data_IF_050944601395
#
_entry.id   IF_050944601395
#
_cell.length_a   1.000
_cell.length_b   1.000
_cell.length_c   1.000
_cell.angle_alpha   90.00
_cell.angle_beta   90.00
_cell.angle_gamma   90.00
#
_symmetry.space_group_name_H-M   'P 1'
#
loop_
_entity.id
_entity.type
_entity.pdbx_description
1 polymer ?
#
# COMPACT_ATOMS: atom_id res chain seq x y z
N UNK A 1 -66.23 -13.01 -22.18
CA UNK A 1 -66.76 -14.35 -22.69
C UNK A 1 -65.22 -14.94 -23.26
N UNK A 2 -64.69 -14.86 -21.39
CA UNK A 2 -65.13 -15.96 -20.36
C UNK A 2 -64.78 -17.25 -20.98
N UNK A 3 -64.25 -18.65 -19.89
CA UNK A 3 -64.46 -19.58 -19.64
C UNK A 3 -63.46 -20.64 -20.36
N UNK A 4 -62.28 -21.31 -19.74
CA UNK A 4 -61.31 -21.82 -19.50
C UNK A 4 -61.85 -23.46 -19.68
N UNK A 5 -61.67 -24.75 -19.30
CA UNK A 5 -60.32 -25.82 -18.69
C UNK A 5 -60.00 -27.42 -19.47
N UNK A 6 -59.30 -27.79 -18.66
CA UNK A 6 -59.69 -29.29 -18.20
C UNK A 6 -58.38 -29.95 -18.75
N UNK A 7 -57.65 -30.78 -18.49
CA UNK A 7 -57.36 -31.45 -16.91
C UNK A 7 -55.98 -32.14 -17.13
N UNK A 8 -55.34 -32.47 -16.53
CA UNK A 8 -55.07 -33.54 -15.00
C UNK A 8 -54.68 -34.93 -15.52
N UNK A 9 -53.94 -35.68 -14.81
CA UNK A 9 -53.29 -35.88 -13.75
C UNK A 9 -52.06 -36.61 -13.29
N UNK A 10 -51.41 -35.72 -12.19
CA UNK A 10 -51.41 -36.96 -10.97
C UNK A 10 -50.31 -37.92 -10.84
N UNK A 11 -48.97 -38.21 -9.99
CA UNK A 11 -48.78 -38.11 -8.57
C UNK A 11 -47.75 -38.68 -8.52
N UNK A 12 -46.74 -38.42 -7.03
CA UNK A 12 -46.74 -38.49 -6.03
C UNK A 12 -45.32 -38.12 -4.96
N UNK A 13 -45.87 -37.31 -3.84
CA UNK A 13 -45.43 -37.81 -2.37
C UNK A 13 -44.46 -38.06 -1.91
N UNK A 14 -43.85 -37.21 -0.92
CA UNK A 14 -43.31 -37.28 0.09
C UNK A 14 -42.83 -36.24 1.21
N UNK A 15 -43.69 -36.41 2.50
CA UNK A 15 -44.23 -35.68 3.51
C UNK A 15 -42.68 -35.81 4.71
N UNK A 16 -42.48 -34.92 5.18
CA UNK A 16 -42.07 -35.08 6.55
C UNK A 16 -41.56 -33.88 7.37
N UNK A 17 -42.84 -33.37 8.20
CA UNK A 17 -42.24 -32.96 9.74
C UNK A 17 -42.17 -33.13 10.69
N UNK A 18 -41.25 -32.25 11.74
CA UNK A 18 -41.54 -32.76 13.36
C UNK A 18 -40.84 -31.41 13.63
N UNK A 19 -41.36 -30.27 14.66
CA UNK A 19 -40.96 -29.69 15.48
C UNK A 19 -40.11 -29.60 16.19
N UNK A 20 -39.04 -28.46 16.81
CA UNK A 20 -38.94 -28.77 18.37
C UNK A 20 -37.78 -27.57 18.90
N UNK A 21 -38.10 -27.00 19.96
CA UNK A 21 -37.77 -25.68 20.31
C UNK A 21 -36.73 -26.12 21.43
N UNK A 22 -35.60 -25.11 21.45
CA UNK A 22 -34.50 -24.94 22.82
C UNK A 22 -33.30 -24.03 22.76
N UNK A 23 -33.58 -22.99 23.46
CA UNK A 23 -31.72 -22.11 23.39
C UNK A 23 -31.49 -22.72 25.22
N UNK A 24 -30.39 -22.90 24.91
CA UNK A 24 -29.74 -22.07 26.17
C UNK A 24 -28.65 -21.44 25.76
N UNK A 25 -28.02 -20.48 26.97
CA UNK A 25 -26.76 -19.29 26.96
C UNK A 25 -25.71 -20.06 27.37
N UNK A 26 -24.82 -19.01 26.90
CA UNK A 26 -23.08 -18.99 27.13
C UNK A 26 -22.52 -17.84 27.48
N UNK A 27 -22.22 -17.32 28.20
CA UNK A 27 -21.30 -16.16 28.19
C UNK A 27 -19.70 -17.07 28.59
N UNK A 28 -18.73 -15.95 28.25
CA UNK A 28 -17.55 -15.51 28.34
C UNK A 28 -16.41 -14.94 27.22
N UNK A 29 -16.57 -13.34 27.21
CA UNK A 29 -15.33 -12.86 27.35
C UNK A 29 -13.88 -13.41 26.53
N UNK A 30 -13.62 -12.51 25.15
CA UNK A 30 -12.05 -12.34 25.20
C UNK A 30 -12.02 -10.55 24.89
N UNK A 31 -11.24 -10.01 25.24
CA UNK A 31 -10.71 -8.67 25.03
C UNK A 31 -9.66 -9.23 24.40
N UNK A 32 -9.40 -9.05 23.00
CA UNK A 32 -8.12 -8.81 22.55
C UNK A 32 -7.81 -7.50 22.15
N UNK A 33 -7.30 -6.65 23.10
CA UNK A 33 -6.34 -4.98 22.34
C UNK A 33 -5.22 -5.85 22.17
N UNK A 34 -5.42 -6.01 20.83
CA UNK A 34 -3.91 -5.79 19.84
C UNK A 34 -3.54 -4.27 19.68
N UNK A 35 -2.71 -4.57 21.08
CA UNK A 35 -1.91 -2.80 21.15
C UNK A 35 -1.20 -2.62 19.65
N UNK A 36 -1.08 -1.49 19.36
CA UNK A 36 0.06 -1.07 18.04
C UNK A 36 1.29 -1.09 18.68
N UNK A 37 1.64 -1.71 17.84
CA UNK A 37 3.59 -1.60 17.96
C UNK A 37 3.53 -0.90 17.13
N UNK A 38 3.67 0.40 17.79
CA UNK A 38 4.64 1.25 16.77
C UNK A 38 5.94 1.26 17.60
N UNK A 39 6.53 0.28 16.86
CA UNK A 39 7.94 -0.29 16.89
C UNK A 39 8.44 1.27 16.05
N UNK A 40 8.68 2.39 16.71
CA UNK A 40 9.51 3.26 16.47
C UNK A 40 10.87 2.99 16.92
N UNK A 41 11.58 2.83 15.51
CA UNK A 41 13.34 2.24 15.83
C UNK A 41 13.78 4.06 16.67
N UNK A 42 13.48 4.44 17.38
CA UNK A 42 14.92 4.52 18.55
C UNK A 42 16.18 5.33 17.54
N UNK A 43 16.45 6.42 16.74
CA UNK A 43 17.63 6.43 16.60
C UNK A 43 18.41 6.58 17.88
N UNK A 44 19.48 5.44 17.54
CA UNK A 44 20.76 5.36 18.73
C UNK A 44 21.75 6.97 18.30
N UNK A 45 21.58 7.73 19.59
CA UNK A 45 22.74 8.74 19.41
C UNK A 45 23.90 8.16 19.31
N UNK A 46 24.69 8.83 17.95
CA UNK A 46 26.35 8.79 17.74
C UNK A 46 26.32 7.91 16.49
N UNK A 47 25.59 7.78 15.35
CA UNK A 47 25.91 7.51 13.92
C UNK A 47 25.80 8.44 13.05
N UNK A 48 26.43 9.38 12.18
CA UNK A 48 26.93 10.28 11.46
C UNK A 48 25.63 10.54 10.78
N UNK A 49 25.41 11.84 10.36
CA UNK A 49 24.48 12.45 9.76
C UNK A 49 24.82 12.27 8.01
N UNK A 50 24.01 11.67 7.36
CA UNK A 50 24.09 11.26 6.19
C UNK A 50 23.75 12.73 4.77
N UNK A 51 24.67 12.93 4.16
CA UNK A 51 24.46 14.40 3.26
C UNK A 51 23.99 13.83 2.01
N UNK A 52 23.10 15.03 1.37
CA UNK A 52 22.41 14.64 0.44
C UNK A 52 23.20 14.36 -0.97
N UNK A 53 24.66 14.64 -1.12
CA UNK A 53 25.65 14.04 -1.76
C UNK A 53 25.67 12.23 -1.74
N UNK A 54 25.87 12.31 -0.29
CA UNK A 54 25.89 10.45 -0.19
C UNK A 54 24.67 10.18 -0.48
N UNK A 55 23.62 10.88 -0.10
CA UNK A 55 22.24 10.28 -0.73
C UNK A 55 22.06 9.64 -1.89
N UNK A 56 22.37 10.37 -2.55
CA UNK A 56 22.46 10.14 -3.73
C UNK A 56 23.67 9.64 -4.37
N UNK A 57 24.69 8.93 -4.01
CA UNK A 57 25.87 8.23 -4.57
C UNK A 57 24.81 6.50 -4.03
N UNK A 58 24.10 6.68 -2.91
CA UNK A 58 23.36 5.42 -2.32
C UNK A 58 22.63 5.21 -3.23
N UNK A 59 21.63 5.87 -3.54
CA UNK A 59 20.81 5.23 -4.63
C UNK A 59 20.62 5.03 -6.08
N UNK A 60 22.05 5.67 -6.63
CA UNK A 60 22.51 5.00 -7.31
C UNK A 60 23.19 3.49 -7.28
N UNK A 61 23.43 3.55 -6.30
CA UNK A 61 23.30 1.87 -6.10
C UNK A 61 22.55 0.71 -6.18
N UNK A 62 21.10 1.42 -6.16
CA UNK A 62 20.31 0.50 -6.37
C UNK A 62 19.63 0.39 -7.82
N UNK A 63 20.24 -0.65 -8.40
CA UNK A 63 20.24 -0.59 -9.85
C UNK A 63 18.67 -1.32 -10.67
N UNK A 64 17.42 -1.60 -9.30
CA UNK A 64 16.54 -2.16 -9.38
C UNK A 64 15.71 -1.18 -9.58
N UNK A 65 16.15 0.20 -9.27
CA UNK A 65 15.13 0.92 -9.16
C UNK A 65 15.32 2.07 -10.50
N UNK A 66 13.90 1.60 -11.23
CA UNK A 66 13.54 2.62 -12.18
C UNK A 66 13.57 4.33 -11.99
N UNK A 67 12.51 4.54 -11.17
CA UNK A 67 12.50 5.85 -10.99
C UNK A 67 12.61 6.00 -9.89
N UNK A 68 13.08 7.35 -8.94
CA UNK A 68 13.48 7.35 -7.78
C UNK A 68 12.91 8.85 -7.27
N UNK A 69 12.14 9.37 -6.05
CA UNK A 69 12.38 10.79 -5.80
C UNK A 69 11.86 10.76 -4.25
N UNK A 70 13.29 11.94 -3.47
CA UNK A 70 12.92 12.02 -2.58
C UNK A 70 12.62 13.26 -2.01
N UNK A 71 11.59 13.54 -1.45
CA UNK A 71 10.99 14.72 -0.70
C UNK A 71 10.52 14.88 0.38
N UNK A 72 9.98 16.15 1.27
CA UNK A 72 9.67 16.30 2.48
C UNK A 72 7.80 16.32 2.40
N UNK A 73 7.70 16.58 3.96
CA UNK A 73 6.13 16.84 4.09
C UNK A 73 5.65 17.71 3.38
N UNK A 74 6.21 18.53 2.78
CA UNK A 74 5.62 20.04 2.08
C UNK A 74 5.87 19.87 0.55
N UNK A 75 5.86 18.39 0.24
CA UNK A 75 5.95 17.94 -0.99
C UNK A 75 7.26 18.87 -1.91
N UNK A 76 8.20 19.42 -1.23
CA UNK A 76 9.50 19.98 -1.64
C UNK A 76 10.34 18.29 -2.16
N UNK A 77 11.03 18.56 -3.51
CA UNK A 77 11.75 17.18 -4.16
C UNK A 77 12.93 17.89 -3.73
N UNK A 78 13.94 16.83 -2.82
CA UNK A 78 15.48 16.96 -2.45
C UNK A 78 16.21 16.31 -3.45
N UNK A 79 15.48 15.25 -4.15
CA UNK A 79 16.39 14.53 -4.82
C UNK A 79 15.43 13.90 -6.12
N UNK A 80 15.87 13.41 -7.34
CA UNK A 80 15.08 13.19 -8.15
C UNK A 80 15.75 12.30 -9.66
N UNK A 81 15.26 11.40 -10.33
CA UNK A 81 16.01 11.22 -10.93
C UNK A 81 14.95 11.47 -12.83
N UNK A 82 14.07 11.76 -12.35
CA UNK A 82 12.57 12.32 -13.38
C UNK A 82 12.50 13.86 -13.09
N UNK A 83 11.20 13.90 -13.30
CA UNK A 83 10.44 15.87 -13.34
C UNK A 83 9.14 15.00 -13.07
N UNK A 84 8.45 15.11 -11.74
CA UNK A 84 7.03 14.68 -11.66
C UNK A 84 6.33 15.84 -12.49
N UNK A 85 5.18 15.64 -12.69
CA UNK A 85 3.96 16.41 -13.05
C UNK A 85 3.76 17.44 -11.69
N UNK A 86 3.17 18.76 -12.07
CA UNK A 86 2.11 19.54 -11.22
C UNK A 86 1.33 18.90 -10.44
N UNK A 87 1.66 18.58 -8.77
CA UNK A 87 0.73 18.12 -7.76
C UNK A 87 0.77 16.92 -7.70
N UNK A 88 1.57 15.99 -8.33
CA UNK A 88 2.39 14.61 -8.37
C UNK A 88 2.91 14.88 -6.71
N UNK A 89 3.78 15.66 -6.67
CA UNK A 89 4.52 14.51 -5.27
C UNK A 89 3.82 15.05 -4.02
N UNK A 90 2.63 16.54 -4.15
CA UNK A 90 1.84 16.58 -3.24
C UNK A 90 0.52 15.46 -2.71
N UNK A 91 0.02 14.97 -4.02
CA UNK A 91 -0.14 13.77 -4.32
C UNK A 91 0.14 12.44 -3.19
N UNK A 92 1.06 12.56 -3.67
CA UNK A 92 2.58 11.36 -3.21
C UNK A 92 2.30 11.22 -1.46
N UNK A 93 2.49 12.66 -1.35
CA UNK A 93 2.01 12.87 0.52
C UNK A 93 1.22 12.69 0.88
N UNK A 94 -0.30 13.14 0.37
CA UNK A 94 -1.67 12.58 1.12
C UNK A 94 -1.88 11.03 0.60
N UNK A 95 -0.76 10.35 -0.01
CA UNK A 95 -1.66 8.89 0.60
C UNK A 95 -1.79 8.20 1.77
N UNK A 96 -1.07 9.10 2.16
CA UNK A 96 -0.82 8.34 3.91
C UNK A 96 -2.29 9.24 5.29
N UNK A 97 -2.91 10.07 4.03
CA UNK A 97 -3.91 10.47 5.45
C UNK A 97 -5.29 9.68 5.48
N UNK A 98 -5.73 9.49 4.76
CA UNK A 98 -6.86 8.41 4.47
C UNK A 98 -6.79 6.37 4.06
N UNK A 99 -6.53 5.42 4.39
CA UNK A 99 -6.18 4.20 3.86
C UNK A 99 -7.21 4.04 2.45
N UNK A 100 -8.70 4.11 3.04
CA UNK A 100 -9.85 3.73 2.02
C UNK A 100 -9.80 4.52 0.63
N UNK A 101 -9.19 5.83 0.97
CA UNK A 101 -9.19 6.52 -0.43
C UNK A 101 -7.86 6.12 -1.13
N UNK A 102 -7.11 6.05 -0.63
CA UNK A 102 -5.82 5.79 -1.19
C UNK A 102 -5.99 4.48 -2.03
N UNK A 103 -6.28 3.05 -1.15
CA UNK A 103 -6.58 1.82 -1.94
C UNK A 103 -7.58 2.04 -2.94
N UNK A 104 -8.91 2.54 -2.73
CA UNK A 104 -9.89 3.22 -3.61
C UNK A 104 -9.24 3.75 -5.03
N UNK A 105 -8.34 4.65 -4.77
CA UNK A 105 -8.14 5.85 -6.38
C UNK A 105 -6.62 5.18 -6.35
N UNK A 106 -6.07 4.67 -5.54
CA UNK A 106 -4.33 4.77 -6.21
C UNK A 106 -3.40 5.75 -5.83
N UNK A 107 -2.67 5.13 -6.71
CA UNK A 107 -1.23 7.07 -6.92
C UNK A 107 -1.11 7.11 -8.73
N UNK A 108 -0.53 8.43 -8.56
CA UNK A 108 -0.15 8.73 -10.01
C UNK A 108 1.32 9.46 -10.12
N UNK A 109 1.76 8.77 -11.18
CA UNK A 109 3.11 9.59 -11.38
C UNK A 109 3.47 9.67 -13.18
N UNK A 110 3.42 10.47 -13.13
CA UNK A 110 4.29 11.21 -15.10
C UNK A 110 2.71 10.70 -15.63
N UNK A 111 1.91 11.22 -15.03
CA UNK A 111 -0.15 11.37 -15.62
C UNK A 111 -0.15 9.26 -16.07
N UNK A 112 0.46 8.38 -15.40
CA UNK A 112 0.32 7.11 -15.04
C UNK A 112 -0.03 6.40 -14.03
N UNK A 113 -1.60 5.60 -14.30
CA UNK A 113 -2.23 5.30 -12.90
C UNK A 113 -1.37 4.43 -12.71
N UNK A 114 -1.46 3.94 -11.12
CA UNK A 114 -0.54 2.81 -10.86
C UNK A 114 -2.16 2.40 -9.43
N UNK A 115 -2.24 1.24 -9.41
CA UNK A 115 -3.12 0.26 -8.40
C UNK A 115 -2.33 -0.05 -7.04
N UNK A 116 -3.21 0.88 -6.00
CA UNK A 116 -2.79 0.42 -5.27
C UNK A 116 -3.18 -0.73 -4.27
N UNK A 117 -2.53 -1.72 -4.05
CA UNK A 117 -2.95 -3.18 -4.18
C UNK A 117 -2.42 -3.40 -2.13
N UNK A 118 -1.18 -2.81 -1.68
CA UNK A 118 -0.87 -2.64 -0.49
C UNK A 118 -0.67 -1.32 0.22
N UNK A 119 -1.48 -1.33 1.10
CA UNK A 119 -1.18 0.04 2.70
C UNK A 119 -1.05 -0.50 3.52
N UNK A 120 -0.05 -0.52 3.70
CA UNK A 120 0.93 -0.89 5.33
C UNK A 120 1.63 -0.13 5.90
N UNK A 121 1.56 1.03 6.17
CA UNK A 121 2.69 2.33 6.95
C UNK A 121 4.05 1.49 7.78
N UNK A 122 4.97 2.03 7.13
CA UNK A 122 5.36 3.41 6.23
C UNK A 122 5.51 2.50 4.72
N UNK A 123 4.90 1.83 4.44
CA UNK A 123 5.04 1.53 3.12
C UNK A 123 3.27 1.90 2.41
N UNK A 124 3.31 2.16 1.08
CA UNK A 124 2.05 2.16 0.23
C UNK A 124 2.77 1.63 -0.91
N UNK A 125 2.06 0.92 -1.75
CA UNK A 125 2.67 0.23 -3.21
C UNK A 125 1.50 -0.33 -3.69
N UNK A 126 1.97 -0.60 -5.36
CA UNK A 126 1.08 -0.73 -6.46
C UNK A 126 1.71 -0.98 -7.36
N UNK A 127 1.02 -0.84 -8.69
CA UNK A 127 1.47 -1.54 -9.95
C UNK A 127 0.41 -0.79 -10.89
N UNK A 128 1.21 -1.04 -12.09
CA UNK A 128 0.56 -0.87 -13.44
C UNK A 128 0.53 -1.56 -14.33
N UNK A 129 -0.02 -1.67 -15.42
CA UNK A 129 0.41 -2.67 -16.67
C UNK A 129 -0.62 -3.80 -16.76
N UNK A 130 -0.87 -4.31 -17.61
CA UNK A 130 -1.56 -5.57 -18.74
C UNK A 130 -1.34 -6.75 -18.39
N UNK A 131 -1.56 -7.57 -17.17
CA UNK A 131 -1.38 -9.14 -17.16
C UNK A 131 -1.06 -9.99 -17.94
N UNK A 132 -1.39 -9.52 -18.96
CA UNK A 132 -1.57 -9.89 -20.62
C UNK A 132 -0.46 -9.49 -20.98
N UNK A 133 0.05 -8.75 -20.86
CA UNK A 133 1.32 -8.12 -21.74
C UNK A 133 2.64 -8.66 -20.24
N UNK A 134 3.56 -8.88 -20.82
CA UNK A 134 4.39 -8.60 -19.87
C UNK A 134 5.23 -7.71 -19.12
N UNK A 135 4.73 -6.60 -19.51
CA UNK A 135 5.27 -4.87 -19.29
C UNK A 135 4.38 -4.50 -17.80
N UNK A 136 4.52 -4.73 -16.68
CA UNK A 136 4.61 -4.38 -15.65
C UNK A 136 5.44 -3.64 -15.12
N UNK A 137 4.79 -2.04 -14.40
CA UNK A 137 5.65 -1.80 -13.26
C UNK A 137 5.19 -1.12 -11.93
N UNK A 138 6.35 -1.87 -11.07
CA UNK A 138 5.71 -1.57 -9.61
C UNK A 138 5.94 0.21 -9.35
N UNK A 139 5.35 0.49 -8.42
CA UNK A 139 5.59 1.56 -6.97
C UNK A 139 5.46 1.57 -6.11
N UNK A 140 6.37 2.03 -5.09
CA UNK A 140 6.33 2.05 -3.32
C UNK A 140 6.79 3.87 -3.27
N UNK A 141 6.18 3.47 -2.23
CA UNK A 141 6.38 4.83 -1.54
C UNK A 141 6.48 4.95 0.20
N UNK A 142 7.44 5.21 0.41
CA UNK A 142 7.99 4.64 2.08
C UNK A 142 7.81 6.03 2.70
N UNK A 143 7.28 6.34 3.61
CA UNK A 143 7.10 7.32 5.14
C UNK A 143 8.32 7.02 5.95
N UNK A 144 8.98 8.46 6.75
CA UNK A 144 9.91 8.39 7.25
C UNK A 144 9.77 9.58 7.97
N UNK A 145 10.41 9.26 9.56
CA UNK A 145 9.91 10.43 10.33
C UNK A 145 11.48 10.82 11.35
N UNK A 146 12.16 11.67 10.84
CA UNK A 146 13.33 12.34 11.42
C UNK A 146 12.90 13.32 12.79
N UNK A 147 13.41 13.62 13.30
CA UNK A 147 13.55 14.68 14.58
C UNK A 147 12.25 15.91 14.16
N UNK A 148 10.84 14.91 13.74
CA UNK A 148 9.75 15.98 13.37
C UNK A 148 9.49 16.46 12.21
N UNK A 149 10.60 16.30 11.27
CA UNK A 149 10.73 16.78 9.81
C UNK A 149 9.84 15.05 9.32
N UNK A 150 9.13 15.13 8.44
CA UNK A 150 8.78 13.73 7.18
C UNK A 150 9.27 13.88 6.50
N UNK A 151 10.07 12.85 5.45
CA UNK A 151 10.71 12.45 4.41
C UNK A 151 9.93 11.45 3.92
N UNK A 152 9.70 11.13 2.71
CA UNK A 152 9.40 9.76 2.18
C UNK A 152 10.76 9.89 0.47
N UNK A 153 10.56 8.52 0.31
CA UNK A 153 11.01 8.12 -0.93
C UNK A 153 9.76 7.32 -1.60
N UNK A 154 9.69 7.77 -2.52
CA UNK A 154 8.97 6.72 -4.16
C UNK A 154 10.21 5.74 -5.08
N UNK A 155 10.04 5.03 -5.26
CA UNK A 155 10.40 4.36 -6.29
C UNK A 155 9.58 3.33 -7.04
N UNK A 156 10.10 3.43 -8.63
CA UNK A 156 9.31 2.48 -9.53
C UNK A 156 10.42 1.61 -9.75
N UNK A 157 9.70 0.16 -10.22
CA UNK A 157 10.62 -1.17 -10.45
C UNK A 157 9.94 -1.93 -11.57
N UNK A 158 10.49 -2.46 -12.42
CA UNK A 158 10.02 -3.27 -13.38
C UNK A 158 10.21 -4.67 -13.66
N UNK A 159 9.88 -5.77 -14.11
CA UNK A 159 10.22 -7.27 -14.10
C UNK A 159 11.83 -7.29 -15.09
N UNK A 160 12.61 -7.86 -14.63
CA UNK A 160 12.22 -9.04 -13.78
C UNK A 160 12.15 -8.50 -11.94
N UNK A 161 12.31 -7.13 -12.02
CA UNK A 161 12.73 -6.99 -10.46
C UNK A 161 11.18 -6.92 -9.98
N UNK A 162 11.08 -7.85 -8.79
CA UNK A 162 9.48 -7.57 -8.24
C UNK A 162 9.47 -7.00 -7.01
N UNK A 163 8.49 -6.90 -6.48
CA UNK A 163 8.21 -6.01 -4.93
C UNK A 163 8.60 -6.79 -3.99
N UNK A 164 8.59 -7.97 -4.21
CA UNK A 164 9.38 -8.55 -2.68
C UNK A 164 10.96 -8.53 -2.44
N UNK A 165 11.59 -7.81 -3.71
CA UNK A 165 12.71 -7.39 -3.90
C UNK A 165 12.68 -5.87 -3.13
N UNK A 166 12.01 -5.14 -4.35
CA UNK A 166 12.20 -3.90 -4.47
C UNK A 166 11.97 -3.33 -2.94
N UNK A 167 10.66 -3.76 -2.60
CA UNK A 167 10.12 -2.78 -1.72
C UNK A 167 11.42 -3.05 -0.27
N UNK A 168 11.51 -4.05 0.20
CA UNK A 168 12.31 -4.33 1.34
C UNK A 168 13.80 -3.28 1.27
N UNK A 169 14.38 -3.05 0.35
CA UNK A 169 15.01 -2.30 -0.14
C UNK A 169 14.97 -0.86 0.28
N UNK A 170 13.58 -0.38 -0.32
CA UNK A 170 12.95 0.84 -0.12
C UNK A 170 13.53 0.85 1.15
N UNK A 171 12.38 0.34 1.66
CA UNK A 171 12.16 0.47 3.40
C UNK A 171 13.52 0.50 4.31
N UNK A 172 14.64 -0.63 4.01
CA UNK A 172 15.56 0.05 4.62
C UNK A 172 16.44 0.57 4.14
N UNK A 173 16.86 1.63 2.94
CA UNK A 173 17.48 2.80 2.75
C UNK A 173 16.52 3.65 3.11
N UNK A 174 15.13 3.92 3.55
CA UNK A 174 14.90 5.01 4.19
C UNK A 174 15.13 4.81 5.48
N UNK A 175 14.90 3.76 6.45
CA UNK A 175 15.25 3.59 7.91
C UNK A 175 16.56 3.52 8.60
N UNK A 176 17.79 3.54 7.23
CA UNK A 176 19.15 3.37 7.79
C UNK A 176 19.76 4.32 7.05
N UNK A 177 19.33 5.09 5.75
CA UNK A 177 20.20 6.14 4.86
C UNK A 177 18.84 7.72 5.15
N UNK A 178 17.82 7.56 4.92
CA UNK A 178 17.06 8.61 4.70
C UNK A 178 16.70 9.31 6.13
N UNK A 179 16.33 8.47 6.78
CA UNK A 179 16.46 9.35 8.47
C UNK A 179 17.40 9.67 9.06
N UNK A 180 18.41 10.02 8.37
CA UNK A 180 19.60 10.30 8.64
C UNK A 180 19.95 12.14 7.83
N UNK A 181 19.33 12.12 6.98
CA UNK A 181 19.86 12.84 6.36
C UNK A 181 19.66 14.46 6.72
N UNK A 182 20.94 15.02 7.02
CA UNK A 182 21.20 16.49 7.60
C UNK A 182 22.77 16.86 7.12
#
# INVERSE_FOLDING_TARGET
MDVAPIGSSSTSRGAGASTGSQSPQNASTSNDSSSADETAHALTAGEPSVSLARLHELVKSHKEWVKHIIFDGDANVLLSNIKPLDGEVAGLVKLYHKREDTMASGTVLLNEQYDVHRFHPPLVYGRRGDPSVEEGEGIAVCKVVQGGRTLFCLITYVYPTLSARAVPQLKEFCETQLVRLG
#
